data_IF_121945054831
#
_entry.id   IF_121945054831
#
_cell.length_a   1.000
_cell.length_b   1.000
_cell.length_c   1.000
_cell.angle_alpha   90.00
_cell.angle_beta   90.00
_cell.angle_gamma   90.00
#
_symmetry.space_group_name_H-M   'P 1'
#
loop_
_entity.id
_entity.type
_entity.pdbx_description
1 polymer ?
#
# COMPACT_ATOMS: atom_id res chain seq x y z
N UNK A 1 20.07 -12.09 -10.02
CA UNK A 1 18.90 -11.98 -10.12
C UNK A 1 17.76 -10.94 -8.72
N UNK A 2 17.95 -9.94 -8.88
CA UNK A 2 17.09 -9.05 -7.08
C UNK A 2 15.85 -9.46 -7.58
N UNK A 3 15.04 -10.42 -7.00
CA UNK A 3 13.22 -10.43 -7.32
C UNK A 3 12.84 -8.84 -6.13
N UNK A 4 12.57 -7.81 -6.84
CA UNK A 4 11.97 -6.90 -5.88
C UNK A 4 10.64 -7.64 -5.05
N UNK A 5 10.70 -7.28 -3.84
CA UNK A 5 9.27 -7.43 -3.36
C UNK A 5 8.45 -6.55 -2.79
N UNK A 6 7.23 -6.24 -2.70
CA UNK A 6 6.09 -5.63 -2.44
C UNK A 6 5.86 -5.68 -0.72
N UNK A 7 6.28 -4.68 -0.01
CA UNK A 7 5.83 -4.40 1.50
C UNK A 7 4.13 -3.64 1.56
N UNK A 8 3.19 -4.12 2.01
CA UNK A 8 2.38 -3.12 1.71
C UNK A 8 2.31 -2.66 2.97
N UNK A 9 1.80 -1.03 3.61
CA UNK A 9 1.52 -0.60 4.59
C UNK A 9 0.03 -1.29 5.28
N UNK A 10 -0.17 -1.42 6.69
CA UNK A 10 -1.32 -1.51 7.44
C UNK A 10 -1.53 -0.18 7.99
N UNK A 11 -2.03 0.80 8.04
CA UNK A 11 -2.88 1.77 8.69
C UNK A 11 -4.43 1.51 9.27
N UNK A 12 -4.79 1.96 10.57
CA UNK A 12 -5.85 1.85 11.30
C UNK A 12 -6.41 3.22 11.72
N UNK A 13 -7.39 3.73 11.36
CA UNK A 13 -8.08 5.01 12.56
C UNK A 13 -9.15 4.36 13.00
N UNK A 14 -9.71 5.25 14.14
CA UNK A 14 -11.03 4.77 15.23
C UNK A 14 -11.70 6.18 15.29
N UNK A 15 -13.09 5.91 15.12
CA UNK A 15 -14.22 6.29 15.90
C UNK A 15 -15.06 5.42 15.87
N UNK A 16 -16.37 6.23 16.89
CA UNK A 16 -17.47 4.90 17.18
C UNK A 16 -18.73 5.43 17.35
N UNK A 17 -19.83 4.84 17.11
CA UNK A 17 -21.05 5.11 17.43
C UNK A 17 -22.48 5.77 16.29
N UNK A 18 -23.65 5.18 16.59
CA UNK A 18 -24.41 4.24 16.52
C UNK A 18 -25.14 3.84 15.43
N UNK A 19 -26.07 2.64 15.38
CA UNK A 19 -26.57 1.63 13.96
C UNK A 19 -27.88 2.04 13.68
N UNK A 20 -28.62 2.06 12.70
CA UNK A 20 -29.74 1.03 12.26
C UNK A 20 -29.61 0.80 11.14
N UNK A 21 -30.02 -0.26 10.47
CA UNK A 21 -29.77 -1.30 9.68
C UNK A 21 -30.81 -1.03 8.75
N UNK A 22 -30.73 -1.09 7.11
CA UNK A 22 -31.35 -1.78 6.27
C UNK A 22 -31.09 -2.37 4.90
N UNK A 23 -31.40 -3.50 4.25
CA UNK A 23 -30.45 -4.07 3.10
C UNK A 23 -31.30 -3.34 1.92
N UNK A 24 -30.33 -3.09 0.70
CA UNK A 24 -30.80 -2.85 -0.80
C UNK A 24 -29.60 -2.63 -1.47
N UNK A 25 -30.30 -3.13 -2.60
CA UNK A 25 -29.15 -3.70 -4.00
C UNK A 25 -29.22 -1.85 -4.59
N UNK A 26 -28.71 -1.24 -3.98
CA UNK A 26 -28.26 0.35 -4.67
C UNK A 26 -26.91 0.74 -5.29
N UNK A 27 -27.04 1.21 -6.02
CA UNK A 27 -25.91 1.90 -6.87
C UNK A 27 -24.83 2.47 -5.76
N UNK A 28 -23.58 2.56 -6.37
CA UNK A 28 -22.12 2.41 -5.68
C UNK A 28 -21.82 3.82 -5.39
N UNK A 29 -22.31 4.83 -4.44
CA UNK A 29 -22.23 6.18 -4.30
C UNK A 29 -20.59 6.58 -4.03
N UNK A 30 -19.72 7.34 -5.38
CA UNK A 30 -19.06 8.01 -4.83
C UNK A 30 -18.84 9.45 -4.36
N UNK A 31 -18.03 9.08 -3.23
CA UNK A 31 -18.62 10.19 -1.90
C UNK A 31 -17.68 11.13 -1.76
N UNK A 32 -16.63 10.89 -3.12
CA UNK A 32 -15.64 12.17 -3.02
C UNK A 32 -15.82 13.11 -3.46
N UNK A 33 -15.89 14.07 -3.03
CA UNK A 33 -15.79 16.09 -3.61
C UNK A 33 -14.81 15.74 -5.18
N UNK A 34 -16.14 16.49 -5.93
CA UNK A 34 -15.80 16.53 -7.61
C UNK A 34 -14.16 17.49 -7.48
N UNK A 35 -13.64 16.85 -8.66
CA UNK A 35 -12.12 17.11 -9.02
C UNK A 35 -12.44 18.28 -9.15
N UNK A 36 -13.19 19.27 -9.93
CA UNK A 36 -13.40 20.20 -10.20
C UNK A 36 -14.24 21.41 -9.19
N UNK A 37 -14.81 20.66 -8.19
CA UNK A 37 -14.90 21.82 -6.76
C UNK A 37 -13.14 21.84 -6.32
N UNK A 38 -12.44 20.58 -6.03
CA UNK A 38 -11.26 20.73 -5.59
C UNK A 38 -10.05 21.58 -6.08
N UNK A 39 -10.38 21.55 -7.58
CA UNK A 39 -9.89 22.51 -8.25
C UNK A 39 -10.21 23.75 -7.80
N UNK A 40 -11.32 24.21 -8.18
CA UNK A 40 -11.57 25.48 -7.68
C UNK A 40 -11.66 26.13 -6.46
N UNK A 41 -11.18 24.66 -5.22
CA UNK A 41 -10.67 25.43 -3.91
C UNK A 41 -9.27 25.83 -3.86
N UNK A 42 -8.67 25.18 -4.31
CA UNK A 42 -7.13 25.38 -4.88
C UNK A 42 -7.05 26.61 -5.23
N UNK A 43 -7.84 27.06 -6.60
CA UNK A 43 -7.31 28.03 -7.54
C UNK A 43 -7.95 29.27 -6.26
N UNK A 44 -8.67 29.20 -5.60
CA UNK A 44 -9.10 30.20 -4.73
C UNK A 44 -8.69 30.52 -3.59
N UNK A 45 -7.70 29.46 -2.95
CA UNK A 45 -7.23 29.58 -2.00
C UNK A 45 -5.69 30.43 -2.23
N UNK A 46 -4.99 29.84 -3.59
CA UNK A 46 -3.80 30.46 -4.39
C UNK A 46 -3.99 32.14 -4.84
N UNK A 47 -5.66 32.72 -5.01
CA UNK A 47 -5.73 33.97 -5.38
C UNK A 47 -6.12 34.50 -4.04
N UNK A 48 -6.15 34.17 -3.38
CA UNK A 48 -6.37 34.79 -2.07
C UNK A 48 -4.86 34.80 -0.94
N UNK A 49 -3.91 34.26 -1.94
CA UNK A 49 -2.53 34.23 -1.18
C UNK A 49 -2.59 33.59 0.29
N UNK A 50 -3.34 32.45 0.27
CA UNK A 50 -3.82 31.67 1.56
C UNK A 50 -2.23 31.08 2.56
N UNK A 51 -2.37 30.85 3.88
CA UNK A 51 -1.41 30.17 4.63
C UNK A 51 -0.98 29.26 4.26
N UNK A 52 0.24 28.96 4.20
CA UNK A 52 0.72 27.64 3.94
C UNK A 52 0.18 26.66 4.73
N UNK A 53 -0.58 26.18 5.65
CA UNK A 53 -1.08 25.15 5.99
C UNK A 53 -2.89 25.13 5.61
N UNK A 54 -3.09 26.23 4.75
CA UNK A 54 -4.00 25.87 3.97
C UNK A 54 -3.68 25.59 2.24
N UNK A 55 -2.68 26.04 2.02
CA UNK A 55 -2.76 25.84 0.36
C UNK A 55 -1.91 24.27 0.37
N UNK A 56 -1.09 24.13 1.65
CA UNK A 56 -0.98 22.56 1.32
C UNK A 56 -2.34 21.61 1.61
N UNK A 57 -2.97 22.03 2.45
CA UNK A 57 -4.47 21.39 2.41
C UNK A 57 -5.40 21.20 1.60
N UNK A 58 -5.54 22.36 0.93
CA UNK A 58 -6.13 22.66 -0.72
C UNK A 58 -5.49 21.67 -1.92
N UNK A 59 -4.09 21.85 -1.80
CA UNK A 59 -3.25 20.97 -2.68
C UNK A 59 -2.94 19.46 -2.75
N UNK A 60 -3.08 18.86 -1.31
CA UNK A 60 -3.40 17.39 -0.97
C UNK A 60 -4.54 16.90 -1.40
N UNK A 61 -5.94 17.78 -1.36
CA UNK A 61 -6.94 17.16 -1.02
C UNK A 61 -7.22 17.12 -2.85
N UNK A 62 -6.44 18.40 -3.35
CA UNK A 62 -7.20 18.26 -5.21
C UNK A 62 -6.08 17.20 -5.89
N UNK A 63 -4.67 17.30 -5.70
CA UNK A 63 -3.67 16.46 -5.83
C UNK A 63 -4.17 14.46 -5.53
N UNK A 64 -4.65 14.34 -4.61
CA UNK A 64 -5.57 13.28 -4.49
C UNK A 64 -6.41 12.60 -5.10
N UNK A 65 -7.15 13.62 -5.82
CA UNK A 65 -8.94 13.38 -6.42
C UNK A 65 -8.48 13.65 -7.81
N UNK A 66 -7.00 14.35 -8.16
CA UNK A 66 -6.22 13.81 -9.35
C UNK A 66 -5.57 12.32 -9.42
N UNK A 67 -5.26 12.32 -8.71
CA UNK A 67 -4.40 10.56 -8.33
C UNK A 67 -5.71 9.54 -8.42
N UNK A 68 -7.09 10.20 -7.22
CA UNK A 68 -7.91 8.70 -7.77
C UNK A 68 -8.44 9.12 -9.07
N UNK A 69 -8.59 9.88 -9.75
CA UNK A 69 -9.28 9.64 -11.39
C UNK A 69 -8.22 9.00 -12.27
N UNK A 70 -7.11 8.78 -12.02
CA UNK A 70 -5.63 8.20 -12.56
C UNK A 70 -5.26 9.23 -13.21
N UNK A 71 -5.24 10.76 -12.66
CA UNK A 71 -4.23 11.70 -13.59
C UNK A 71 -3.21 11.74 -12.64
N UNK A 72 -2.46 10.82 -12.24
CA UNK A 72 -0.62 10.71 -11.79
C UNK A 72 -0.03 12.04 -12.16
N UNK A 73 0.20 12.22 -12.61
CA UNK A 73 0.93 13.12 -13.92
C UNK A 73 0.68 14.64 -13.13
N UNK A 74 -0.40 14.90 -13.82
CA UNK A 74 -1.28 15.92 -13.00
C UNK A 74 -1.19 16.37 -11.22
N UNK A 75 -1.29 15.20 -10.83
CA UNK A 75 -1.36 15.04 -8.91
C UNK A 75 -0.23 15.49 -8.61
N UNK A 76 1.22 14.63 -9.35
CA UNK A 76 2.92 15.26 -9.35
C UNK A 76 2.90 16.23 -9.65
N UNK A 77 2.73 17.07 -10.71
CA UNK A 77 2.47 18.34 -10.75
C UNK A 77 2.00 19.42 -9.69
N UNK A 78 0.75 19.38 -9.54
CA UNK A 78 0.00 19.79 -8.30
C UNK A 78 1.00 19.85 -6.89
N UNK A 79 1.58 18.70 -6.72
CA UNK A 79 2.06 18.75 -5.46
C UNK A 79 4.14 18.95 -5.56
N UNK A 80 4.19 18.91 -6.60
CA UNK A 80 5.64 20.02 -6.97
C UNK A 80 5.65 21.28 -6.86
N UNK A 81 4.32 21.68 -7.81
CA UNK A 81 4.23 23.30 -7.54
C UNK A 81 3.90 24.36 -6.13
N UNK A 82 3.37 22.96 -5.15
CA UNK A 82 2.66 23.47 -3.98
C UNK A 82 4.14 23.45 -3.25
N UNK A 83 5.16 22.30 -3.22
CA UNK A 83 6.18 21.75 -2.32
C UNK A 83 7.06 23.74 -2.80
N UNK A 84 7.14 23.13 -4.45
CA UNK A 84 8.08 25.46 -4.65
C UNK A 84 7.15 26.32 -3.81
N UNK A 85 5.79 26.54 -3.17
CA UNK A 85 5.67 27.65 -2.38
C UNK A 85 5.90 27.68 -1.52
N UNK A 86 6.11 26.38 -0.76
CA UNK A 86 5.87 25.94 0.60
C UNK A 86 7.24 25.65 1.21
N UNK A 87 8.27 25.40 0.58
CA UNK A 87 9.34 24.83 1.23
C UNK A 87 10.02 25.74 2.47
N UNK A 88 9.94 27.25 2.05
CA UNK A 88 10.76 28.00 3.15
C UNK A 88 9.72 27.96 4.01
N UNK A 89 8.46 27.70 4.24
CA UNK A 89 8.09 27.49 5.07
C UNK A 89 7.88 26.15 6.24
N UNK A 90 8.90 25.12 6.15
CA UNK A 90 9.04 24.20 6.54
C UNK A 90 9.46 24.06 7.83
N UNK A 91 10.19 24.96 8.68
CA UNK A 91 10.23 25.07 10.04
C UNK A 91 9.03 25.58 10.82
N UNK A 92 8.23 26.58 10.40
CA UNK A 92 6.87 27.46 10.60
C UNK A 92 5.90 26.45 10.94
N UNK A 93 6.11 25.33 9.48
CA UNK A 93 4.52 24.16 9.03
C UNK A 93 5.56 22.86 9.00
N UNK A 94 6.20 22.48 9.90
CA UNK A 94 6.96 21.26 9.35
C UNK A 94 6.26 20.14 9.09
N UNK A 95 4.34 19.54 10.04
CA UNK A 95 4.03 19.08 9.90
C UNK A 95 3.11 18.98 7.84
N UNK A 96 2.72 19.92 7.45
CA UNK A 96 1.78 20.21 6.50
C UNK A 96 3.13 20.16 5.27
N UNK A 97 3.97 20.38 5.22
CA UNK A 97 4.97 20.92 4.68
C UNK A 97 5.77 19.23 4.31
N UNK A 98 5.98 18.41 5.42
CA UNK A 98 6.07 17.38 5.36
C UNK A 98 5.00 16.23 4.70
N UNK A 99 3.90 16.19 4.83
CA UNK A 99 2.97 15.37 3.89
C UNK A 99 2.57 15.77 2.58
N UNK A 100 3.08 16.95 1.72
CA UNK A 100 3.20 17.35 0.02
C UNK A 100 4.10 16.21 -0.01
N UNK A 101 5.83 16.28 0.10
CA UNK A 101 6.30 15.67 0.31
C UNK A 101 6.10 13.88 0.66
N UNK A 102 5.55 13.73 1.32
CA UNK A 102 4.83 11.99 1.80
C UNK A 102 3.89 11.53 0.06
N UNK A 103 3.11 12.61 0.29
CA UNK A 103 2.01 12.28 -1.16
C UNK A 103 2.70 12.58 -2.03
N UNK A 104 3.84 13.30 -2.67
CA UNK A 104 4.85 13.28 -4.04
C UNK A 104 5.46 11.69 -3.85
N UNK A 105 6.11 11.13 -2.87
CA UNK A 105 6.90 9.87 -2.78
C UNK A 105 5.87 9.11 -3.03
N UNK A 106 4.10 8.72 -2.43
CA UNK A 106 3.42 7.89 -3.50
C UNK A 106 2.99 7.95 -4.14
N UNK A 107 2.74 8.98 -4.80
CA UNK A 107 2.62 9.17 -6.62
C UNK A 107 3.63 8.72 -6.77
N UNK A 108 4.62 8.82 -7.16
CA UNK A 108 6.37 8.90 -7.60
C UNK A 108 6.26 7.17 -7.39
N UNK A 109 5.40 6.53 -6.96
CA UNK A 109 6.26 5.43 -6.57
C UNK A 109 4.88 4.05 -7.80
N UNK A 110 3.76 4.52 -8.07
CA UNK A 110 2.66 4.68 -8.98
C UNK A 110 3.37 4.98 -10.54
N UNK A 111 4.01 5.85 -10.40
CA UNK A 111 4.67 6.33 -11.91
C UNK A 111 5.70 5.79 -12.22
N UNK A 112 6.53 5.17 -11.15
CA UNK A 112 7.51 4.60 -10.98
C UNK A 112 9.22 5.29 -11.17
N UNK A 113 8.87 6.88 -10.40
CA UNK A 113 9.77 7.55 -10.12
C UNK A 113 10.87 6.98 -8.86
N UNK A 114 11.49 6.06 -9.23
CA UNK A 114 12.22 5.53 -7.49
C UNK A 114 13.51 7.02 -7.21
N UNK A 115 13.19 7.43 -7.72
CA UNK A 115 14.63 8.97 -7.66
C UNK A 115 13.87 9.71 -6.62
N UNK A 116 12.63 10.18 -7.15
CA UNK A 116 11.82 10.83 -6.92
C UNK A 116 11.33 10.13 -5.85
N UNK A 117 10.69 8.89 -5.58
CA UNK A 117 10.70 8.52 -4.40
C UNK A 117 11.40 8.74 -2.93
N UNK A 118 12.50 7.88 -3.60
CA UNK A 118 13.88 8.12 -2.51
C UNK A 118 13.84 9.70 -2.22
N UNK A 119 13.86 10.73 -2.68
CA UNK A 119 14.39 12.36 -2.35
C UNK A 119 12.98 12.52 -1.82
N UNK A 120 11.87 12.05 -1.88
CA UNK A 120 10.65 12.88 -1.16
C UNK A 120 10.22 12.27 -0.32
N UNK A 121 11.08 11.14 0.57
CA UNK A 121 10.92 10.29 1.26
C UNK A 121 11.80 10.80 2.49
N UNK A 122 13.21 11.23 2.13
CA UNK A 122 14.19 12.22 2.85
C UNK A 122 13.53 13.59 3.16
N UNK A 123 13.35 14.25 1.82
CA UNK A 123 13.03 15.82 2.47
C UNK A 123 11.94 15.46 3.50
N UNK A 124 11.09 14.76 3.27
CA UNK A 124 9.42 14.83 4.20
C UNK A 124 10.64 14.07 5.59
N UNK A 125 11.14 13.87 6.09
CA UNK A 125 11.95 13.28 7.72
C UNK A 125 12.77 14.75 7.52
N UNK A 126 13.70 15.41 6.61
CA UNK A 126 14.06 16.25 6.79
C UNK A 126 13.35 17.60 7.33
N UNK A 127 12.66 17.80 6.77
CA UNK A 127 11.79 19.01 6.95
C UNK A 127 11.35 18.95 8.29
N UNK A 128 10.45 17.56 8.88
CA UNK A 128 10.07 17.01 10.19
C UNK A 128 11.27 17.68 10.89
N UNK A 129 12.47 17.36 10.78
CA UNK A 129 14.12 17.35 11.65
C UNK A 129 13.96 18.83 11.87
N UNK A 130 13.59 19.19 10.62
CA UNK A 130 14.65 20.92 11.16
C UNK A 130 13.21 21.70 11.88
N UNK A 131 12.09 21.54 11.81
CA UNK A 131 10.57 22.31 12.80
C UNK A 131 10.63 21.65 13.76
N UNK A 132 10.71 20.04 14.17
CA UNK A 132 10.75 19.70 15.45
C UNK A 132 11.83 19.18 16.18
N UNK A 133 11.92 18.51 17.66
CA UNK A 133 12.86 17.54 18.26
C UNK A 133 13.37 16.53 17.26
N UNK A 134 14.71 16.40 17.52
CA UNK A 134 15.05 14.82 16.65
C UNK A 134 14.35 13.52 17.50
N UNK A 135 14.09 13.49 18.62
CA UNK A 135 13.07 12.24 19.12
C UNK A 135 11.82 12.65 18.81
N UNK A 136 11.01 13.69 18.63
CA UNK A 136 9.72 13.97 18.17
C UNK A 136 9.16 12.53 17.16
N UNK A 137 8.29 12.13 18.00
CA UNK A 137 7.26 10.78 17.54
C UNK A 137 7.08 10.85 16.09
N UNK A 138 6.84 11.57 15.63
CA UNK A 138 6.36 12.00 14.53
C UNK A 138 8.16 11.60 13.59
N UNK A 139 8.85 12.29 13.76
CA UNK A 139 10.81 11.98 13.49
C UNK A 139 10.91 10.90 13.58
N UNK A 140 10.89 10.22 14.36
CA UNK A 140 11.40 8.79 14.71
C UNK A 140 9.87 8.15 13.41
N UNK A 141 8.92 7.93 13.47
CA UNK A 141 8.05 7.50 12.72
C UNK A 141 8.41 7.98 10.92
N UNK A 142 8.62 8.85 10.81
CA UNK A 142 9.67 9.88 9.30
C UNK A 142 10.42 8.58 8.49
N UNK A 143 11.54 8.79 10.38
CA UNK A 143 12.89 7.42 9.73
C UNK A 143 12.78 5.85 9.68
N UNK A 144 11.13 5.64 9.96
CA UNK A 144 10.92 4.49 9.54
C UNK A 144 10.66 4.28 8.11
N UNK A 145 9.64 5.51 7.83
CA UNK A 145 9.66 5.44 6.24
C UNK A 145 11.09 5.54 5.45
N UNK A 146 11.69 6.09 6.21
CA UNK A 146 13.21 6.50 5.35
C UNK A 146 13.11 4.52 5.18
N UNK A 147 13.25 4.09 6.01
CA UNK A 147 13.58 2.43 6.30
C UNK A 147 13.00 1.82 4.87
N UNK A 148 11.29 1.64 5.22
CA UNK A 148 10.88 1.32 4.47
C UNK A 148 11.17 1.58 2.52
N UNK A 149 11.39 3.22 2.23
CA UNK A 149 11.73 3.38 0.94
C UNK A 149 13.08 2.14 0.90
N UNK A 150 14.11 2.23 1.59
CA UNK A 150 15.36 1.66 1.50
C UNK A 150 15.05 -0.11 1.70
N UNK A 151 14.44 -0.45 1.81
CA UNK A 151 13.52 -2.30 1.81
C UNK A 151 13.22 -2.21 0.44
N UNK A 152 11.97 -1.05 0.08
CA UNK A 152 11.41 -1.17 -1.00
C UNK A 152 12.22 -1.12 -2.13
N UNK A 153 13.71 -0.34 -2.53
CA UNK A 153 13.94 0.17 -3.06
C UNK A 153 15.14 -0.99 -3.58
N UNK A 154 15.36 -1.92 -2.75
CA UNK A 154 16.27 -3.05 -2.92
C UNK A 154 17.42 -2.35 -2.05
N UNK A 155 17.62 -1.90 -0.81
CA UNK A 155 18.32 -1.98 0.24
C UNK A 155 18.22 -2.59 1.41
N UNK A 156 17.96 -3.92 1.89
CA UNK A 156 18.00 -4.03 2.75
C UNK A 156 18.49 -3.59 4.20
N UNK A 157 19.95 -3.68 4.00
CA UNK A 157 21.29 -3.37 4.70
C UNK A 157 20.48 -2.57 5.66
N UNK A 158 20.37 -1.41 4.94
CA UNK A 158 20.16 -0.07 5.24
C UNK A 158 19.05 0.38 5.81
N UNK A 159 17.96 -0.49 5.24
CA UNK A 159 16.57 -0.62 5.92
C UNK A 159 16.57 -1.07 7.31
N UNK A 160 17.70 -2.33 7.67
CA UNK A 160 17.61 -2.99 9.14
C UNK A 160 18.53 -2.30 10.08
N UNK A 161 19.47 -1.45 9.65
CA UNK A 161 20.18 -0.27 10.56
C UNK A 161 19.32 0.71 10.83
N UNK A 162 18.82 1.63 9.88
CA UNK A 162 17.66 2.62 10.08
C UNK A 162 16.44 2.26 11.21
N UNK A 163 16.16 0.99 10.88
CA UNK A 163 14.84 0.07 12.52
C UNK A 163 15.64 0.49 13.42
N UNK A 164 16.70 -0.67 13.34
CA UNK A 164 17.56 -0.65 14.86
C UNK A 164 17.80 1.03 15.51
N UNK A 165 18.30 1.41 14.84
CA UNK A 165 18.25 3.04 15.45
C UNK A 165 17.30 3.60 15.63
N UNK A 166 16.22 3.81 15.11
CA UNK A 166 14.96 4.06 15.29
C UNK A 166 14.95 3.56 16.81
N UNK A 167 14.76 1.90 16.92
CA UNK A 167 13.96 1.47 18.00
C UNK A 167 14.96 1.94 19.39
N UNK A 168 16.08 1.59 19.05
CA UNK A 168 17.47 2.11 20.20
C UNK A 168 16.79 3.55 20.77
N UNK A 169 16.85 4.56 19.64
CA UNK A 169 16.27 6.06 20.11
C UNK A 169 14.97 5.95 21.13
N UNK A 170 13.74 5.31 20.24
CA UNK A 170 12.13 5.02 20.98
C UNK A 170 12.56 4.40 22.55
N UNK A 171 13.30 3.50 22.73
CA UNK A 171 13.51 2.86 23.82
C UNK A 171 14.28 3.83 24.88
N UNK A 172 14.81 4.53 24.37
CA UNK A 172 15.48 5.50 25.20
C UNK A 172 14.58 6.59 25.66
N UNK A 173 13.43 6.59 25.75
CA UNK A 173 12.51 7.90 25.44
C UNK A 173 10.88 7.67 26.37
N UNK A 174 10.91 5.89 26.26
CA UNK A 174 9.64 5.25 26.42
C UNK A 174 8.77 5.47 24.97
N UNK A 175 8.91 5.79 24.11
CA UNK A 175 8.38 5.23 22.76
C UNK A 175 8.04 4.30 22.59
N UNK A 176 7.12 3.07 22.95
CA UNK A 176 7.03 1.69 23.15
C UNK A 176 6.42 2.11 21.66
N UNK A 177 5.49 2.32 21.41
CA UNK A 177 5.00 1.95 20.04
C UNK A 177 5.43 2.10 18.81
N UNK A 178 6.86 3.26 18.89
CA UNK A 178 7.36 3.72 17.75
C UNK A 178 8.60 2.05 17.79
N UNK A 179 9.31 2.25 19.21
CA UNK A 179 10.26 0.85 19.59
C UNK A 179 9.53 -0.84 18.94
N UNK A 180 8.57 -0.70 18.96
CA UNK A 180 7.92 -2.34 18.84
C UNK A 180 7.14 -2.31 17.17
N UNK A 181 7.48 -0.87 16.83
CA UNK A 181 6.58 -1.03 15.22
C UNK A 181 8.34 -0.93 14.52
N UNK A 182 9.10 -0.40 15.22
CA UNK A 182 10.33 -0.53 14.14
C UNK A 182 11.07 -2.38 13.90
N UNK A 183 11.07 -2.65 15.26
CA UNK A 183 11.16 -3.86 16.05
C UNK A 183 10.48 -5.02 14.84
N UNK A 184 9.19 -4.87 14.96
CA UNK A 184 8.15 -5.68 13.75
C UNK A 184 8.86 -5.37 12.27
N UNK A 185 9.35 -4.20 11.72
CA UNK A 185 9.53 -3.51 10.65
C UNK A 185 11.40 -5.08 10.04
N UNK A 186 12.53 -4.77 11.25
CA UNK A 186 13.37 -5.43 11.06
C UNK A 186 12.70 -6.85 10.99
N UNK A 187 11.58 -7.41 12.29
CA UNK A 187 11.06 -8.91 12.13
C UNK A 187 10.73 -9.73 10.31
N UNK A 188 9.83 -8.61 10.13
CA UNK A 188 9.71 -8.73 8.87
C UNK A 188 10.53 -8.43 7.47
N UNK A 189 11.19 -7.85 7.37
CA UNK A 189 12.58 -8.00 6.36
C UNK A 189 13.27 -8.94 6.40
N UNK A 190 13.92 -9.38 7.65
CA UNK A 190 14.01 -10.96 8.21
C UNK A 190 13.42 -12.10 7.71
N UNK A 191 12.27 -11.80 7.52
CA UNK A 191 11.08 -13.03 7.35
C UNK A 191 11.58 -12.72 5.61
N UNK A 192 11.26 -11.66 5.28
CA UNK A 192 11.79 -11.76 3.38
C UNK A 192 13.14 -12.28 3.31
N UNK A 193 13.65 -11.63 3.94
CA UNK A 193 14.87 -12.08 3.44
C UNK A 193 15.08 -13.74 4.05
N UNK A 194 14.51 -14.28 4.58
CA UNK A 194 14.95 -16.20 4.94
C UNK A 194 14.00 -16.84 3.91
N UNK A 195 12.75 -16.03 3.01
CA UNK A 195 12.20 -16.68 2.05
C UNK A 195 12.80 -16.34 0.89
N UNK A 196 13.76 -15.48 0.74
CA UNK A 196 14.54 -15.52 -0.59
C UNK A 196 15.91 -16.23 -0.67
N UNK A 197 15.97 -16.60 0.72
CA UNK A 197 17.39 -17.09 0.90
C UNK A 197 17.21 -19.08 0.91
N UNK A 198 16.08 -19.26 1.25
CA UNK A 198 15.43 -20.17 1.27
C UNK A 198 16.55 -21.42 2.42
N UNK A 199 17.11 -20.69 3.36
CA UNK A 199 17.93 -21.01 4.33
C UNK A 199 17.35 -21.31 5.32
N UNK A 200 17.52 -22.51 6.50
CA UNK A 200 17.02 -23.08 7.64
C UNK A 200 17.56 -21.70 8.79
N UNK A 201 18.87 -21.67 8.53
CA UNK A 201 18.83 -20.45 9.85
C UNK A 201 18.19 -19.25 9.70
N UNK A 202 18.01 -18.86 8.33
CA UNK A 202 17.71 -17.46 8.51
C UNK A 202 15.96 -17.82 8.54
N UNK A 203 15.10 -18.87 8.26
CA UNK A 203 13.84 -18.77 8.52
C UNK A 203 13.85 -19.00 10.60
N UNK A 204 14.91 -19.40 10.98
CA UNK A 204 14.87 -19.86 12.28
C UNK A 204 14.70 -18.03 13.09
N UNK A 205 15.98 -17.61 12.47
CA UNK A 205 16.00 -16.23 13.02
C UNK A 205 14.84 -15.32 12.69
N UNK A 206 13.95 -15.26 11.51
CA UNK A 206 12.95 -14.45 11.51
C UNK A 206 11.89 -15.02 12.47
N UNK A 207 12.16 -16.40 12.44
CA UNK A 207 10.45 -16.99 13.30
C UNK A 207 10.87 -16.39 15.02
N UNK A 208 12.68 -16.58 15.31
CA UNK A 208 12.48 -15.84 16.79
C UNK A 208 12.16 -14.74 16.65
N UNK A 209 12.90 -13.66 15.93
CA UNK A 209 12.00 -11.87 16.21
C UNK A 209 10.73 -11.79 16.05
N UNK A 210 10.26 -12.57 15.72
CA UNK A 210 8.58 -12.50 15.68
C UNK A 210 7.88 -12.71 17.00
N UNK A 211 8.97 -14.06 17.29
CA UNK A 211 8.26 -14.82 19.12
C UNK A 211 8.78 -14.04 20.04
N UNK A 212 9.60 -13.29 20.03
CA UNK A 212 10.37 -12.21 20.49
C UNK A 212 9.26 -11.43 20.78
N UNK A 213 8.65 -10.70 20.05
CA UNK A 213 7.62 -9.79 19.85
C UNK A 213 6.28 -10.46 20.83
N UNK A 214 6.38 -11.44 20.13
CA UNK A 214 4.73 -12.01 20.50
C UNK A 214 5.20 -12.41 22.27
N UNK A 215 5.81 -12.69 22.62
CA UNK A 215 6.22 -13.24 24.14
C UNK A 215 6.33 -12.20 25.39
N UNK A 216 7.16 -11.36 24.65
CA UNK A 216 7.24 -10.12 25.79
C UNK A 216 7.33 -8.38 24.60
N UNK A 217 6.25 -8.48 24.57
CA UNK A 217 5.32 -7.12 24.21
C UNK A 217 5.61 -5.74 24.92
N UNK A 218 5.50 -4.81 23.88
CA UNK A 218 6.06 -3.60 24.83
C UNK A 218 4.88 -3.12 25.35
N UNK A 219 4.90 -2.23 26.42
CA UNK A 219 3.48 -1.66 27.62
C UNK A 219 2.44 -0.85 25.97
N UNK A 220 1.46 -1.30 26.11
CA UNK A 220 0.21 -0.49 25.25
C UNK A 220 0.72 -1.02 23.55
N UNK A 221 0.78 -2.08 23.39
CA UNK A 221 1.75 -2.11 21.84
C UNK A 221 0.82 -3.65 21.84
N UNK A 222 -0.33 -4.39 21.84
CA UNK A 222 -0.84 -5.17 22.07
C UNK A 222 -1.91 -5.66 20.89
N UNK A 223 -1.99 -4.37 19.55
CA UNK A 223 -2.50 -4.48 18.40
C UNK A 223 -0.99 -4.78 17.58
N UNK A 224 0.22 -4.59 17.87
CA UNK A 224 1.62 -4.88 17.43
C UNK A 224 2.15 -6.33 17.33
N UNK A 225 1.58 -6.84 18.64
CA UNK A 225 1.75 -8.28 19.01
C UNK A 225 0.84 -9.42 18.32
N UNK A 226 -0.38 -8.27 17.60
CA UNK A 226 -0.82 -9.53 16.76
C UNK A 226 -0.52 -9.26 15.31
N UNK A 227 0.05 -8.37 14.89
CA UNK A 227 0.56 -8.33 13.65
C UNK A 227 1.80 -9.22 13.84
N UNK A 228 2.79 -9.29 14.60
CA UNK A 228 3.83 -10.18 14.69
C UNK A 228 3.30 -11.34 14.70
N UNK A 229 2.06 -12.11 15.42
CA UNK A 229 1.39 -13.46 15.03
C UNK A 229 0.72 -13.44 13.72
N UNK A 230 -0.33 -12.64 12.92
CA UNK A 230 -0.04 -12.64 11.90
C UNK A 230 1.23 -13.12 10.99
N UNK A 231 2.16 -12.49 11.09
CA UNK A 231 3.30 -12.67 10.23
C UNK A 231 3.64 -13.68 10.78
N UNK A 232 3.97 -14.77 11.91
CA UNK A 232 4.59 -15.59 12.06
C UNK A 232 3.12 -16.94 11.64
N UNK A 233 1.82 -16.49 11.36
CA UNK A 233 1.19 -17.33 11.11
C UNK A 233 1.01 -17.42 9.26
N UNK A 234 1.65 -16.69 8.82
CA UNK A 234 1.84 -16.35 7.41
C UNK A 234 3.07 -17.41 7.04
N UNK A 235 4.69 -17.30 7.64
CA UNK A 235 5.49 -17.96 7.62
C UNK A 235 4.99 -19.39 7.59
N UNK A 236 4.50 -19.97 8.87
CA UNK A 236 3.79 -21.44 9.18
C UNK A 236 3.19 -21.64 8.12
N UNK A 237 2.19 -21.01 7.56
CA UNK A 237 1.48 -21.30 5.84
C UNK A 237 1.87 -21.86 5.05
N UNK A 238 3.23 -20.37 4.37
CA UNK A 238 4.16 -20.81 3.21
C UNK A 238 5.13 -21.98 3.47
N UNK A 239 4.76 -22.81 4.43
CA UNK A 239 5.99 -23.56 5.06
C UNK A 239 5.07 -25.37 5.25
N UNK A 240 3.79 -24.71 4.88
CA UNK A 240 2.35 -25.96 5.05
C UNK A 240 1.66 -26.24 6.00
N UNK A 241 2.69 -25.37 6.76
CA UNK A 241 1.24 -25.58 8.38
C UNK A 241 0.20 -24.64 8.82
N UNK A 242 -0.95 -25.07 8.48
CA UNK A 242 -2.22 -23.92 8.98
C UNK A 242 -2.54 -23.60 10.29
N UNK A 243 -1.84 -24.30 11.53
CA UNK A 243 -2.73 -24.21 12.52
C UNK A 243 -2.34 -23.11 13.50
N UNK A 244 -1.84 -22.25 13.13
CA UNK A 244 -1.02 -20.92 13.81
C UNK A 244 -2.34 -19.69 13.05
N UNK A 245 -2.31 -20.39 11.36
CA UNK A 245 -3.91 -19.53 11.28
C UNK A 245 -5.17 -19.95 11.46
N UNK A 246 -5.50 -21.07 11.34
CA UNK A 246 -6.61 -21.72 12.24
C UNK A 246 -6.92 -21.31 13.28
N UNK A 247 -5.90 -21.09 14.81
CA UNK A 247 -5.48 -20.68 15.85
C UNK A 247 -6.02 -19.06 15.99
N UNK A 248 -5.49 -18.49 14.81
CA UNK A 248 -5.67 -17.17 14.93
C UNK A 248 -7.23 -16.29 14.77
N UNK A 249 -7.76 -17.79 13.41
CA UNK A 249 -9.03 -17.47 13.45
C UNK A 249 -9.94 -17.83 14.13
N UNK A 250 -10.10 -18.96 15.08
CA UNK A 250 -10.80 -19.30 16.21
C UNK A 250 -10.50 -18.04 17.80
N UNK A 251 -9.16 -17.73 17.58
CA UNK A 251 -9.44 -16.18 18.78
C UNK A 251 -10.08 -15.51 18.20
N UNK A 252 -10.10 -14.87 16.92
CA UNK A 252 -11.47 -13.88 16.63
C UNK A 252 -12.49 -14.06 16.74
N UNK A 253 -12.74 -15.68 16.43
CA UNK A 253 -14.41 -15.80 16.64
C UNK A 253 -14.80 -16.23 18.00
N UNK A 254 -13.84 -16.37 19.05
CA UNK A 254 -14.29 -16.42 20.39
C UNK A 254 -14.39 -14.49 21.25
N UNK A 255 -13.32 -14.24 20.62
CA UNK A 255 -13.31 -12.52 20.91
C UNK A 255 -14.74 -11.71 20.44
N UNK A 256 -15.43 -12.54 19.34
CA UNK A 256 -16.67 -11.99 18.83
C UNK A 256 -16.74 -11.45 17.39
N UNK A 257 -15.46 -11.12 16.78
CA UNK A 257 -15.14 -10.89 15.57
C UNK A 257 -14.02 -9.52 15.29
N UNK A 258 -13.92 -9.15 14.70
CA UNK A 258 -13.12 -7.80 14.04
C UNK A 258 -14.03 -6.72 13.63
N UNK A 259 -14.04 -6.08 14.61
CA UNK A 259 -14.64 -4.71 13.59
C UNK A 259 -14.62 -4.20 12.18
N UNK A 260 -13.23 -4.38 11.84
CA UNK A 260 -12.73 -3.78 10.57
C UNK A 260 -11.94 -5.15 9.86
N UNK A 261 -11.93 -5.29 8.58
CA UNK A 261 -11.12 -6.42 8.06
C UNK A 261 -9.99 -6.50 8.55
N UNK A 262 -9.09 -7.29 8.97
CA UNK A 262 -7.89 -7.58 9.76
C UNK A 262 -7.65 -9.20 8.72
N UNK A 263 -6.75 -8.69 7.52
CA UNK A 263 -5.61 -9.96 6.92
C UNK A 263 -5.18 -10.49 7.64
N UNK A 264 -5.63 -11.70 7.95
CA UNK A 264 -4.74 -13.10 8.26
C UNK A 264 -3.27 -13.75 7.27
N UNK A 265 -4.06 -13.78 6.10
CA UNK A 265 -3.10 -15.07 5.39
C UNK A 265 -3.71 -14.19 3.76
N UNK A 266 -2.85 -14.47 2.82
CA UNK A 266 -2.87 -13.93 1.54
C UNK A 266 -1.71 -14.28 0.82
N UNK A 267 -1.31 -14.92 -0.75
CA UNK A 267 -0.42 -15.28 -1.59
C UNK A 267 -0.19 -14.17 -2.11
N UNK A 268 1.21 -14.09 -2.03
CA UNK A 268 2.13 -13.01 -2.97
C UNK A 268 1.37 -12.63 -3.73
N UNK A 269 1.23 -11.86 -4.94
CA UNK A 269 0.84 -11.49 -5.96
C UNK A 269 2.02 -11.54 -6.64
N UNK A 270 1.76 -12.76 -7.73
CA UNK A 270 2.79 -13.28 -8.23
C UNK A 270 2.91 -12.31 -10.12
N UNK A 271 4.18 -11.81 -10.10
CA UNK A 271 4.61 -10.89 -10.69
C UNK A 271 4.22 -11.36 -12.07
N UNK A 272 3.42 -9.98 -13.00
CA UNK A 272 3.51 -10.33 -14.39
C UNK A 272 4.24 -11.10 -15.08
N UNK A 273 4.57 -12.27 -14.94
CA UNK A 273 6.03 -12.84 -15.93
C UNK A 273 5.62 -12.18 -17.56
N UNK A 274 6.29 -11.51 -18.15
CA UNK A 274 6.21 -12.06 -19.56
C UNK A 274 5.60 -12.90 -20.33
N UNK A 275 5.67 -13.76 -19.76
CA UNK A 275 4.91 -15.33 -20.41
C UNK A 275 2.70 -15.05 -20.04
N UNK A 276 2.76 -13.87 -18.97
CA UNK A 276 1.43 -13.80 -18.47
C UNK A 276 0.95 -12.52 -19.53
N UNK A 277 1.75 -12.18 -20.18
CA UNK A 277 1.15 -11.46 -20.90
C UNK A 277 1.10 -11.48 -22.71
N UNK A 278 1.02 -12.93 -22.65
CA UNK A 278 0.57 -14.07 -23.90
C UNK A 278 -0.67 -14.01 -24.29
N UNK A 279 -0.86 -13.67 -25.05
CA UNK A 279 -2.23 -14.10 -26.02
C UNK A 279 -2.62 -15.69 -25.84
N UNK A 280 -3.54 -16.69 -25.54
CA UNK A 280 -4.02 -17.86 -25.31
C UNK A 280 -3.62 -18.31 -26.29
N UNK A 281 -4.03 -17.50 -27.45
CA UNK A 281 -4.14 -18.37 -28.88
C UNK A 281 -2.41 -18.55 -29.52
N UNK A 282 -1.07 -18.58 -28.40
CA UNK A 282 0.28 -18.68 -28.80
C UNK A 282 1.02 -19.80 -27.61
N UNK A 283 0.27 -20.03 -26.83
CA UNK A 283 0.19 -21.34 -25.64
C UNK A 283 0.93 -22.87 -26.20
N UNK A 284 0.24 -23.36 -27.59
CA UNK A 284 0.69 -24.51 -27.93
C UNK A 284 2.48 -24.40 -28.68
N UNK A 285 2.99 -23.12 -28.81
CA UNK A 285 4.24 -23.85 -29.52
C UNK A 285 5.62 -23.42 -28.10
N UNK A 286 5.22 -22.82 -27.09
CA UNK A 286 6.53 -23.09 -25.96
C UNK A 286 6.74 -24.08 -25.45
N UNK A 287 5.68 -24.75 -25.10
CA UNK A 287 6.49 -25.70 -24.68
C UNK A 287 6.74 -27.30 -24.84
N UNK A 288 7.92 -27.00 -25.85
CA UNK A 288 9.12 -28.19 -26.37
C UNK A 288 9.89 -27.40 -26.83
N UNK A 289 10.76 -26.04 -26.21
CA UNK A 289 12.22 -26.11 -26.51
C UNK A 289 12.73 -25.95 -24.74
N UNK A 290 13.58 -27.23 -24.45
CA UNK A 290 14.47 -26.52 -23.29
C UNK A 290 15.76 -26.06 -23.29
N UNK A 291 15.88 -25.00 -24.19
CA UNK A 291 17.57 -24.20 -25.22
C UNK A 291 16.61 -23.07 -25.07
N UNK A 292 15.81 -22.37 -25.04
CA UNK A 292 15.67 -20.95 -25.42
C UNK A 292 15.95 -19.84 -24.85
N UNK A 293 16.97 -19.90 -23.84
CA UNK A 293 17.51 -19.70 -22.98
C UNK A 293 18.74 -18.21 -23.32
N UNK A 294 19.37 -18.72 -24.24
CA UNK A 294 20.74 -18.42 -24.70
C UNK A 294 20.69 -17.33 -26.09
N UNK A 295 19.83 -18.26 -27.07
CA UNK A 295 19.72 -17.45 -28.21
C UNK A 295 18.52 -16.32 -28.41
N UNK A 296 17.68 -16.03 -27.65
CA UNK A 296 17.14 -15.22 -27.05
C UNK A 296 17.15 -13.60 -27.15
N UNK A 297 18.63 -13.97 -26.38
CA UNK A 297 20.00 -12.68 -26.12
C UNK A 297 19.73 -11.67 -27.02
N UNK A 298 19.69 -11.90 -28.54
CA UNK A 298 20.12 -10.76 -29.22
C UNK A 298 19.09 -10.36 -30.17
N UNK A 299 17.60 -11.35 -30.16
CA UNK A 299 16.77 -10.78 -30.90
C UNK A 299 15.42 -10.48 -30.22
N UNK A 300 15.36 -10.93 -29.30
CA UNK A 300 14.31 -10.90 -28.20
C UNK A 300 14.13 -9.80 -27.23
N UNK A 301 14.95 -8.86 -27.14
CA UNK A 301 14.80 -7.71 -26.25
C UNK A 301 13.80 -6.92 -26.53
N UNK A 302 13.56 -6.34 -28.26
CA UNK A 302 13.07 -5.47 -28.71
C UNK A 302 11.65 -5.73 -28.15
N UNK A 303 11.39 -6.79 -28.52
CA UNK A 303 9.62 -6.89 -28.71
C UNK A 303 9.36 -7.57 -27.25
N UNK A 304 10.04 -7.84 -26.36
CA UNK A 304 10.30 -7.92 -24.56
C UNK A 304 10.00 -6.61 -24.07
N UNK A 305 10.36 -5.77 -24.29
CA UNK A 305 10.63 -4.55 -23.97
C UNK A 305 9.57 -3.68 -24.29
N UNK A 306 9.02 -3.52 -25.44
CA UNK A 306 7.60 -3.02 -26.22
C UNK A 306 6.73 -3.51 -25.83
N UNK A 307 6.34 -4.49 -25.23
CA UNK A 307 5.17 -5.59 -24.43
C UNK A 307 5.60 -4.67 -22.96
N UNK A 308 6.74 -4.83 -22.29
CA UNK A 308 6.72 -4.25 -21.13
C UNK A 308 6.36 -2.47 -20.75
N UNK A 309 6.93 -2.25 -21.89
CA UNK A 309 6.38 -0.60 -22.07
C UNK A 309 5.31 -0.04 -22.14
N UNK A 310 4.66 -1.12 -23.26
CA UNK A 310 3.24 -1.05 -23.46
C UNK A 310 2.01 -0.87 -22.47
N UNK A 311 2.75 -1.74 -21.36
CA UNK A 311 1.87 -2.16 -20.38
C UNK A 311 1.51 -1.61 -19.02
N UNK A 312 3.11 -0.65 -19.10
CA UNK A 312 3.01 0.33 -17.86
C UNK A 312 2.04 1.74 -17.82
N UNK A 313 1.77 2.41 -16.80
CA UNK A 313 0.98 3.15 -16.82
C UNK A 313 -0.49 2.79 -17.17
N UNK A 314 -1.14 1.44 -16.78
CA UNK A 314 -2.50 1.13 -16.81
C UNK A 314 -2.42 0.85 -14.89
N UNK A 315 -3.89 1.38 -14.79
CA UNK A 315 -4.31 1.03 -13.29
C UNK A 315 -5.99 0.55 -13.27
N UNK A 316 -6.63 0.01 -11.99
CA UNK A 316 -7.79 -0.34 -11.50
C UNK A 316 -8.01 -0.44 -10.40
N UNK A 317 -8.88 0.01 -10.65
CA UNK A 317 -9.70 0.11 -8.38
C UNK A 317 -10.48 -1.26 -9.09
N UNK A 318 -10.11 -1.89 -7.95
CA UNK A 318 -11.04 -3.36 -7.60
C UNK A 318 -12.20 -3.47 -6.34
N UNK A 319 -12.91 -3.31 -6.45
CA UNK A 319 -13.78 -3.54 -5.64
C UNK A 319 -14.23 -4.96 -5.22
N UNK A 320 -14.30 -5.41 -3.85
CA UNK A 320 -14.55 -6.82 -3.30
C UNK A 320 -15.16 -6.50 -2.10
N UNK A 321 -16.35 -7.93 -1.88
CA UNK A 321 -16.66 -7.72 -0.39
C UNK A 321 -15.66 -8.88 0.75
N UNK A 322 -15.72 -8.55 1.98
CA UNK A 322 -14.97 -9.30 2.82
C UNK A 322 -16.73 -10.25 3.71
N UNK A 323 -16.69 -10.97 3.36
CA UNK A 323 -17.97 -11.64 4.05
C UNK A 323 -17.80 -12.28 5.34
N UNK A 324 -18.71 -12.24 6.16
CA UNK A 324 -18.80 -12.49 7.71
C UNK A 324 -17.49 -13.23 8.37
N UNK A 325 -17.45 -14.42 7.45
CA UNK A 325 -16.51 -15.36 7.35
C UNK A 325 -15.17 -15.29 7.93
N UNK A 326 -14.85 -14.17 6.84
CA UNK A 326 -13.73 -13.43 6.34
C UNK A 326 -12.76 -13.75 5.34
N UNK A 327 -13.88 -14.03 4.05
CA UNK A 327 -13.47 -14.72 3.07
C UNK A 327 -13.48 -13.63 1.88
N UNK A 328 -12.91 -13.50 0.71
CA UNK A 328 -13.39 -12.89 -0.43
C UNK A 328 -14.55 -12.68 -1.37
N UNK A 329 -15.19 -12.55 -1.98
CA UNK A 329 -16.43 -12.58 -2.82
C UNK A 329 -16.87 -10.95 -3.52
N UNK A 330 -17.46 -11.85 -4.58
CA UNK A 330 -18.10 -10.47 -5.68
C UNK A 330 -16.79 -9.56 -5.98
N UNK A 331 -15.72 -9.74 -6.49
CA UNK A 331 -14.34 -9.20 -7.11
C UNK A 331 -14.84 -8.64 -8.54
N UNK A 332 -14.59 -7.64 -8.45
CA UNK A 332 -15.04 -6.92 -9.50
C UNK A 332 -14.32 -5.32 -9.95
N UNK A 333 -14.16 -5.01 -11.19
CA UNK A 333 -13.58 -3.85 -11.65
C UNK A 333 -14.24 -3.12 -11.66
N UNK A 334 -14.10 -2.03 -10.51
CA UNK A 334 -14.82 -0.70 -10.88
C UNK A 334 -14.58 -0.02 -12.05
N UNK A 335 -13.52 0.82 -12.29
CA UNK A 335 -12.43 1.65 -12.65
C UNK A 335 -11.41 1.22 -13.64
N UNK A 336 -10.73 1.52 -14.66
CA UNK A 336 -9.25 0.92 -15.02
C UNK A 336 -9.50 1.98 -16.32
N UNK A 337 -7.43 1.74 -16.56
CA UNK A 337 -6.98 2.58 -17.43
C UNK A 337 -6.08 1.62 -18.24
N UNK A 338 -6.51 1.66 -19.64
CA UNK A 338 -5.70 0.41 -20.47
C UNK A 338 -6.52 -0.72 -20.61
N UNK A 339 -6.47 -2.12 -20.90
CA UNK A 339 -6.56 -3.49 -21.02
C UNK A 339 -6.51 -4.12 -19.90
N UNK A 340 -7.25 -4.94 -19.10
CA UNK A 340 -7.33 -5.73 -18.10
C UNK A 340 -6.60 -7.03 -17.61
N UNK A 341 -6.26 -6.94 -18.76
CA UNK A 341 -5.62 -8.62 -18.58
C UNK A 341 -4.20 -8.76 -17.71
N UNK A 342 -3.68 -7.64 -17.29
CA UNK A 342 -3.04 -8.03 -16.29
C UNK A 342 -3.58 -8.04 -14.96
N UNK A 343 -4.59 -7.84 -14.76
CA UNK A 343 -4.84 -8.04 -13.46
C UNK A 343 -5.44 -9.69 -12.98
N UNK A 344 -5.00 -10.37 -13.68
CA UNK A 344 -5.15 -12.05 -13.51
C UNK A 344 -4.15 -12.60 -12.24
N UNK A 345 -3.54 -12.38 -12.20
CA UNK A 345 -2.33 -12.31 -10.73
C UNK A 345 -3.33 -11.65 -9.88
N UNK A 346 -4.03 -10.58 -9.74
CA UNK A 346 -4.46 -9.58 -8.78
C UNK A 346 -5.58 -10.10 -8.39
N UNK A 347 -6.39 -10.57 -9.07
CA UNK A 347 -8.09 -11.52 -8.86
C UNK A 347 -7.67 -12.87 -8.03
N UNK A 348 -6.65 -13.44 -8.73
CA UNK A 348 -6.01 -14.75 -7.50
C UNK A 348 -5.45 -14.45 -6.85
N UNK A 349 -4.80 -12.98 -6.65
CA UNK A 349 -4.40 -12.89 -5.04
C UNK A 349 -5.57 -12.45 -4.04
N UNK A 350 -6.35 -11.71 -4.52
CA UNK A 350 -7.35 -11.32 -3.61
C UNK A 350 -8.59 -12.39 -3.22
N UNK A 351 -8.82 -13.60 -4.30
CA UNK A 351 -9.22 -14.47 -3.83
C UNK A 351 -8.47 -15.67 -3.16
N UNK A 352 -7.29 -15.23 -2.93
CA UNK A 352 -6.49 -16.34 -1.77
C UNK A 352 -6.59 -15.67 -0.71
N UNK A 353 -6.94 -14.91 -0.20
CA UNK A 353 -7.03 -13.28 0.82
C UNK A 353 -8.14 -14.33 2.33
N UNK A 354 -7.28 -14.46 3.18
CA UNK A 354 -8.25 -14.60 4.25
C UNK A 354 -7.70 -13.37 5.43
N UNK A 355 -9.22 -13.07 5.63
CA UNK A 355 -9.13 -12.35 6.86
C UNK A 355 -9.86 -12.78 8.20
N UNK A 356 -9.96 -12.47 9.56
CA UNK A 356 -10.28 -12.30 10.55
C UNK A 356 -11.91 -12.45 10.32
N UNK A 357 -12.76 -12.76 11.14
CA UNK A 357 -13.80 -13.23 11.36
C UNK A 357 -14.53 -12.02 11.63
N UNK A 358 -15.74 -10.89 11.14
CA UNK A 358 -15.52 -9.71 10.99
C UNK A 358 -17.14 -10.43 12.45
N UNK A 359 -16.93 -9.06 13.03
CA UNK A 359 -18.24 -8.88 14.38
C UNK A 359 -19.13 -8.93 13.48
N UNK A 360 -20.95 -9.33 14.45
CA UNK A 360 -21.70 -9.25 14.14
C UNK A 360 -22.65 -7.89 13.97
N UNK A 361 -23.02 -7.47 12.82
CA UNK A 361 -24.02 -6.54 13.13
C UNK A 361 -25.17 -6.40 14.18
N UNK A 362 -25.21 -5.31 14.70
CA UNK A 362 -26.48 -5.13 15.68
C UNK A 362 -27.53 -5.65 15.61
N UNK A 363 -28.28 -6.11 14.46
CA UNK A 363 -29.21 -6.60 14.41
C UNK A 363 -28.91 -8.10 14.18
N UNK A 364 -27.99 -8.80 13.93
CA UNK A 364 -27.60 -10.35 14.46
C UNK A 364 -27.09 -10.06 12.62
N UNK A 365 -27.23 -9.09 11.82
CA UNK A 365 -26.58 -9.68 10.27
C UNK A 365 -25.94 -8.33 9.86
N UNK A 366 -24.64 -9.45 9.23
CA UNK A 366 -23.30 -8.09 9.03
C UNK A 366 -23.64 -8.81 7.54
N UNK A 367 -24.21 -7.83 6.66
CA UNK A 367 -23.64 -8.53 5.29
C UNK A 367 -21.88 -8.44 4.49
N UNK A 368 -21.35 -8.14 5.46
CA UNK A 368 -19.68 -8.25 5.17
C UNK A 368 -19.29 -6.75 4.98
N UNK A 369 -18.15 -6.57 4.63
CA UNK A 369 -17.05 -5.06 4.51
C UNK A 369 -16.86 -4.95 3.54
N UNK A 370 -16.83 -4.08 2.32
CA UNK A 370 -17.09 -3.67 0.63
C UNK A 370 -15.68 -2.85 0.96
N UNK A 371 -14.37 -3.54 0.17
CA UNK A 371 -12.89 -3.16 0.12
C UNK A 371 -12.87 -2.65 -1.01
N UNK A 372 -11.74 -1.36 -1.50
CA UNK A 372 -11.59 -0.77 -2.47
C UNK A 372 -10.42 -0.51 -2.55
N UNK A 373 -9.89 -1.45 -3.77
CA UNK A 373 -8.32 -1.42 -3.70
C UNK A 373 -8.06 -0.83 -5.23
N UNK A 374 -7.13 0.34 -5.15
CA UNK A 374 -6.30 0.38 -6.52
C UNK A 374 -5.14 -0.51 -6.70
N UNK A 375 -4.89 -0.63 -7.96
CA UNK A 375 -3.97 -1.51 -8.49
C UNK A 375 -3.37 -0.39 -9.47
N UNK A 376 -2.07 -0.45 -9.40
CA UNK A 376 -1.03 0.45 -10.94
C UNK A 376 0.18 -0.68 -11.61
N UNK A 377 -0.02 -0.74 -12.43
CA UNK A 377 1.35 -1.53 -13.30
C UNK A 377 2.36 -0.27 -13.57
N UNK A 378 3.70 -0.83 -13.08
CA UNK A 378 4.22 0.43 -13.38
C UNK A 378 5.65 -0.61 -13.83
N UNK A 379 6.74 0.13 -13.76
CA UNK A 379 8.23 -0.07 -13.83
C UNK A 379 9.49 0.90 -13.21
N UNK A 380 10.25 1.04 -13.13
CA UNK A 380 10.73 1.69 -12.13
C UNK A 380 11.48 2.70 -13.24
N UNK A 381 11.87 3.97 -13.20
CA UNK A 381 13.06 4.61 -14.06
C UNK A 381 14.68 4.18 -13.74
N UNK A 382 15.32 4.03 -14.39
CA UNK A 382 16.37 3.90 -14.43
C UNK A 382 17.38 4.16 -15.16
N UNK A 383 19.03 4.43 -14.75
CA UNK A 383 19.75 5.37 -15.70
C UNK A 383 21.00 4.04 -15.76
N UNK A 384 20.96 2.95 -15.30
CA UNK A 384 22.34 2.25 -15.39
C UNK A 384 21.91 0.64 -16.38
N UNK A 385 20.59 0.65 -16.59
CA UNK A 385 20.29 -0.77 -17.24
C UNK A 385 21.02 -0.97 -18.90
N UNK A 386 21.84 0.04 -19.37
CA UNK A 386 22.37 -0.10 -20.86
C UNK A 386 23.19 0.62 -20.78
N UNK A 387 24.19 0.79 -19.46
CA UNK A 387 25.47 1.20 -19.63
C UNK A 387 26.21 2.91 -19.78
N UNK A 388 24.51 3.33 -19.85
CA UNK A 388 24.50 4.60 -20.87
C UNK A 388 24.20 4.95 -20.07
N UNK A 389 24.02 6.66 -19.61
CA UNK A 389 23.37 7.79 -18.51
C UNK A 389 22.08 7.98 -18.49
N UNK A 390 21.46 6.90 -19.51
CA UNK A 390 20.23 7.22 -20.69
C UNK A 390 19.14 7.04 -19.44
N UNK A 391 18.66 7.44 -19.17
CA UNK A 391 16.91 7.53 -18.42
C UNK A 391 16.17 6.83 -19.27
N UNK A 392 16.00 5.07 -18.49
CA UNK A 392 15.08 4.11 -19.31
C UNK A 392 14.29 3.53 -18.15
N UNK A 393 13.28 2.77 -18.45
CA UNK A 393 11.84 2.22 -17.38
C UNK A 393 13.24 0.50 -17.37
N UNK A 394 12.66 -0.19 -16.16
CA UNK A 394 13.25 -1.46 -15.59
C UNK A 394 12.61 -2.05 -16.44
N UNK A 395 12.87 -3.83 -16.84
CA UNK A 395 12.29 -4.37 -17.91
C UNK A 395 11.19 -5.48 -17.24
N UNK A 396 11.37 -5.66 -15.68
CA UNK A 396 10.68 -6.15 -14.49
C UNK A 396 9.18 -5.12 -14.53
N UNK A 397 8.05 -5.69 -14.72
CA UNK A 397 6.71 -4.73 -14.15
C UNK A 397 6.14 -5.13 -12.84
N UNK A 398 5.92 -4.11 -12.01
CA UNK A 398 5.70 -4.39 -11.02
C UNK A 398 4.20 -3.72 -10.29
N UNK A 399 3.33 -4.08 -9.61
CA UNK A 399 2.06 -3.82 -9.22
C UNK A 399 1.97 -3.15 -8.15
N UNK A 400 2.02 -1.72 -8.13
CA UNK A 400 1.95 -0.64 -6.89
C UNK A 400 0.45 -1.00 -6.40
N UNK A 401 0.32 -1.20 -5.36
CA UNK A 401 -1.33 -1.54 -4.32
C UNK A 401 -1.58 0.04 -3.48
N UNK A 402 -2.29 0.43 -3.63
CA UNK A 402 -3.30 1.20 -2.79
C UNK A 402 -4.77 0.79 -2.07
N UNK A 403 -4.99 0.97 -0.96
CA UNK A 403 -6.32 0.73 -0.79
C UNK A 403 -6.66 2.12 -0.45
N UNK A 404 -7.66 2.46 -1.09
CA UNK A 404 -8.80 3.39 -1.42
C UNK A 404 -10.17 3.49 -1.17
N UNK A 405 -10.38 2.58 0.12
CA UNK A 405 -11.44 2.36 0.67
C UNK A 405 -11.98 3.68 1.38
N UNK A 406 -13.05 4.43 0.99
CA UNK A 406 -13.47 5.35 2.04
C UNK A 406 -14.00 5.57 3.47
N UNK A 407 -13.08 6.28 3.84
CA UNK A 407 -13.00 6.25 5.42
C UNK A 407 -14.52 6.03 6.04
N UNK A 408 -15.37 6.81 5.23
CA UNK A 408 -16.75 6.44 5.17
C UNK A 408 -17.78 5.39 4.78
N UNK A 409 -16.97 4.74 4.72
CA UNK A 409 -17.81 3.39 3.75
C UNK A 409 -18.98 2.71 5.04
N UNK A 410 -18.57 2.83 6.31
CA UNK A 410 -20.28 2.73 7.16
C UNK A 410 -21.22 3.38 6.59
N UNK A 411 -21.15 4.34 5.86
CA UNK A 411 -22.78 5.10 5.66
C UNK A 411 -23.40 4.10 4.37
N UNK A 412 -24.38 3.56 4.25
CA UNK A 412 -25.64 3.79 3.37
C UNK A 412 -25.93 5.04 2.37
N UNK A 413 -25.90 4.58 1.28
CA UNK A 413 -26.82 5.60 0.02
C UNK A 413 -27.42 6.62 0.63
N UNK A 414 -27.75 7.96 0.60
CA UNK A 414 -28.55 8.86 0.72
C UNK A 414 -29.72 7.96 -0.21
N UNK A 415 -31.16 7.82 0.45
CA UNK A 415 -32.65 7.37 -0.20
C UNK A 415 -32.92 8.69 -1.04
N UNK A 416 -32.93 8.21 -2.43
CA UNK A 416 -33.46 9.42 -3.12
C UNK A 416 -35.26 10.15 -2.63
N UNK A 417 -34.74 11.33 -2.83
CA UNK A 417 -35.95 12.51 -2.25
C UNK A 417 -37.12 12.02 -3.28
N UNK A 418 -38.14 11.05 -2.72
CA UNK A 418 -39.34 11.11 -3.17
C UNK A 418 -40.03 12.48 -3.50
N UNK A 419 -40.48 12.67 -4.62
CA UNK A 419 -41.34 13.10 -5.83
C UNK A 419 -42.32 14.22 -4.84
N UNK A 420 -42.69 15.37 -4.90
CA UNK A 420 -43.43 15.94 -4.16
C UNK A 420 -45.30 15.37 -4.46
N UNK A 421 -45.68 15.04 -3.48
CA UNK A 421 -47.61 14.74 -3.89
C UNK A 421 -48.00 16.40 -3.04
N UNK A 422 -49.04 16.30 -3.74
CA UNK A 422 -49.23 17.62 -3.62
C UNK A 422 -49.88 18.22 -2.81
N UNK A 423 -49.72 19.90 -2.27
CA UNK A 423 -51.46 20.56 -2.04
C UNK A 423 -51.00 21.53 -3.36
#
# INVERSE_FOLDING_TARGET
MRRLIFLAPLAATLSVAPALAAETDGPIIVTGQPLGETAAALAACLARACPPDQDVAATLTHAENQFLAGRYKDARSTLLKSIDRNKAHARAFPVPVSDLYRANGRVAEHVGEARSFQSSVLAMRDTLREGLDRGDPRVLGAQIEVGDSRAKLGFPDEAARIYADVEAQALGRGLNRIAIYARLRQAVLAQVAAEDSNLSADRKRARAMLGDIIADPLPGTDDLRLVAQVSLARMDRKAGRSDSTSALLRQFAVEGGAARPILIAASPIKSPGIDTMRNPATQSMADNVTSAGFLAIAAGDTSRRLVALNSIGKWADIGFWVTPSGKVSDIEVLRSSGGTQWLAPVVTHLEGRVYAPLKPGSDGVNPGFYMVERYSLTARWTDDATGTNMRRREFTPRIERLDITPEDYARQPPEGQGTPQGA
#
